data_IF_046348183766
#
_entry.id   IF_046348183766
#
_cell.length_a   1.000
_cell.length_b   1.000
_cell.length_c   1.000
_cell.angle_alpha   90.00
_cell.angle_beta   90.00
_cell.angle_gamma   90.00
#
_symmetry.space_group_name_H-M   'P 1'
#
loop_
_entity.id
_entity.type
_entity.pdbx_description
1 polymer ?
#
# COMPACT_ATOMS: atom_id res chain seq x y z
N UNK A 1 -27.98 16.85 20.00
CA UNK A 1 -26.56 16.99 19.05
C UNK A 1 -26.15 15.50 18.72
N UNK A 2 -26.36 15.35 17.92
CA UNK A 2 -26.02 14.05 17.32
C UNK A 2 -24.59 14.57 16.48
N UNK A 3 -23.29 13.86 16.91
CA UNK A 3 -22.11 14.40 16.51
C UNK A 3 -22.13 13.60 14.87
N UNK A 4 -21.42 13.85 14.12
CA UNK A 4 -20.75 13.31 12.38
C UNK A 4 -20.17 12.42 12.87
N UNK A 5 -20.38 11.24 12.85
CA UNK A 5 -19.34 9.93 12.50
C UNK A 5 -19.02 10.27 10.89
N UNK A 6 -17.70 10.73 10.99
CA UNK A 6 -17.08 10.41 9.63
C UNK A 6 -16.44 9.46 9.12
N UNK A 7 -17.51 8.66 8.80
CA UNK A 7 -17.39 7.19 8.93
C UNK A 7 -17.39 6.67 7.00
N UNK A 8 -17.41 7.50 6.61
CA UNK A 8 -17.27 8.09 4.88
C UNK A 8 -16.72 8.04 4.04
N UNK A 9 -15.36 8.08 4.63
CA UNK A 9 -14.26 7.99 3.30
C UNK A 9 -13.67 6.80 2.69
N UNK A 10 -14.01 5.53 2.87
CA UNK A 10 -13.85 4.74 2.31
C UNK A 10 -15.23 3.80 1.69
N UNK A 11 -15.15 3.77 0.16
CA UNK A 11 -16.39 3.26 -0.21
C UNK A 11 -15.84 1.74 -0.65
N UNK A 12 -16.40 0.87 -0.31
CA UNK A 12 -15.90 -1.11 -0.17
C UNK A 12 -15.90 -1.10 -1.81
N UNK A 13 -17.16 -0.46 -2.86
CA UNK A 13 -16.90 -1.12 -4.18
C UNK A 13 -15.43 -0.53 -5.01
N UNK A 14 -14.71 0.44 -4.13
CA UNK A 14 -13.06 0.78 -4.23
C UNK A 14 -11.92 -0.07 -3.68
N UNK A 15 -12.71 -1.20 -3.18
CA UNK A 15 -11.34 -2.26 -2.33
C UNK A 15 -10.67 -3.44 -3.07
N UNK A 16 -9.82 -3.15 -3.44
CA UNK A 16 -8.33 -4.21 -3.63
C UNK A 16 -8.49 -5.52 -2.84
N UNK A 17 -9.29 -6.29 -3.87
CA UNK A 17 -8.91 -7.96 -3.08
C UNK A 17 -7.53 -8.65 -3.79
N UNK A 18 -6.75 -8.81 -2.83
CA UNK A 18 -5.76 -9.75 -3.35
C UNK A 18 -4.16 -9.42 -2.83
N UNK A 19 -3.11 -9.79 -3.36
CA UNK A 19 -1.89 -9.88 -2.82
C UNK A 19 -0.99 -8.63 -3.70
N UNK A 20 -0.44 -7.56 -2.70
CA UNK A 20 0.63 -6.43 -2.69
C UNK A 20 1.22 -6.50 -2.17
N UNK A 21 2.71 -6.80 -2.96
CA UNK A 21 4.14 -7.21 -2.72
C UNK A 21 5.35 -6.25 -3.56
N UNK A 22 6.44 -6.23 -3.17
CA UNK A 22 7.31 -4.89 -3.72
C UNK A 22 7.08 -3.41 -3.55
N UNK A 23 6.01 -3.07 -3.27
CA UNK A 23 5.25 -1.73 -3.42
C UNK A 23 6.99 -0.64 -3.32
N UNK A 24 6.94 0.21 -3.57
CA UNK A 24 8.18 0.95 -3.01
C UNK A 24 7.59 2.17 -4.19
N UNK A 25 8.10 3.83 -3.19
CA UNK A 25 7.66 5.19 -3.65
C UNK A 25 8.75 6.06 -3.94
N UNK A 26 9.17 6.78 -4.28
CA UNK A 26 9.91 7.98 -4.20
C UNK A 26 9.94 9.41 -4.24
N UNK A 27 10.25 10.39 -4.29
CA UNK A 27 10.15 11.54 -4.06
C UNK A 27 10.75 12.01 -5.41
N UNK A 28 11.18 10.96 -6.35
CA UNK A 28 11.87 11.71 -7.41
C UNK A 28 11.53 10.74 -8.85
N UNK A 29 11.94 11.39 -10.00
CA UNK A 29 11.54 10.51 -10.98
C UNK A 29 12.83 9.72 -11.83
N UNK A 30 12.15 8.53 -11.54
CA UNK A 30 13.33 7.35 -11.35
C UNK A 30 13.63 7.12 -13.34
N UNK A 31 14.45 6.71 -13.67
CA UNK A 31 15.29 6.06 -15.65
C UNK A 31 14.59 5.41 -15.48
N UNK A 32 14.08 5.09 -16.92
CA UNK A 32 13.25 4.00 -17.34
C UNK A 32 14.26 2.62 -17.21
N UNK A 33 15.89 3.01 -17.23
CA UNK A 33 16.52 1.84 -16.69
C UNK A 33 15.98 1.14 -15.42
N UNK A 34 16.22 1.72 -14.53
CA UNK A 34 16.30 1.74 -12.72
C UNK A 34 14.90 0.81 -12.95
N UNK A 35 13.74 1.53 -13.11
CA UNK A 35 12.03 0.75 -13.13
C UNK A 35 12.27 -0.79 -14.13
N UNK A 36 12.99 -0.69 -14.89
CA UNK A 36 13.06 -2.11 -15.73
C UNK A 36 13.93 -2.72 -15.13
N UNK A 37 14.78 -2.41 -14.08
CA UNK A 37 15.67 -3.76 -13.61
C UNK A 37 15.16 -3.74 -12.28
N UNK A 38 14.47 -2.85 -11.82
CA UNK A 38 13.48 -3.75 -10.51
C UNK A 38 12.17 -4.72 -10.65
N UNK A 39 11.80 -4.05 -11.89
CA UNK A 39 10.50 -5.35 -12.64
C UNK A 39 11.03 -6.44 -13.22
N UNK A 40 12.37 -6.12 -13.67
CA UNK A 40 12.77 -7.83 -13.50
C UNK A 40 13.49 -8.63 -12.87
N UNK A 41 13.99 -8.28 -11.69
CA UNK A 41 14.66 -8.48 -10.18
C UNK A 41 15.59 -8.33 -10.79
N UNK A 42 16.43 -7.73 -11.38
CA UNK A 42 17.66 -7.92 -11.69
C UNK A 42 18.57 -6.63 -10.76
N UNK A 43 17.92 -6.19 -9.91
CA UNK A 43 18.73 -4.60 -9.03
C UNK A 43 17.22 -4.66 -8.36
N UNK A 44 17.70 -4.23 -7.00
CA UNK A 44 16.80 -3.38 -5.72
C UNK A 44 17.27 -2.32 -5.41
N UNK A 45 16.37 -1.52 -5.64
CA UNK A 45 16.41 0.01 -5.02
C UNK A 45 15.37 0.21 -4.36
N UNK A 46 15.30 -0.01 -2.80
CA UNK A 46 14.50 0.83 -1.99
C UNK A 46 14.01 1.95 -2.29
N UNK A 47 12.52 2.40 -1.54
CA UNK A 47 11.77 3.75 -1.71
C UNK A 47 12.22 4.39 -0.72
N UNK A 48 12.41 6.09 -1.31
CA UNK A 48 12.87 6.72 0.03
C UNK A 48 11.53 7.28 0.96
N UNK A 49 10.80 7.61 -0.08
CA UNK A 49 9.09 7.93 0.68
C UNK A 49 8.30 6.63 1.05
N UNK A 50 8.49 5.64 0.19
CA UNK A 50 7.58 4.17 0.53
C UNK A 50 9.26 3.23 0.47
N UNK A 51 9.46 2.64 1.26
CA UNK A 51 10.51 1.34 1.43
C UNK A 51 9.75 0.14 1.87
N UNK A 52 9.53 -0.74 0.86
CA UNK A 52 8.83 -1.91 0.90
C UNK A 52 9.25 -2.76 1.96
N UNK A 53 10.65 -3.07 2.19
CA UNK A 53 11.56 -3.89 3.21
C UNK A 53 11.85 -3.10 4.17
N UNK A 54 11.76 -1.94 4.49
CA UNK A 54 12.10 -1.03 5.72
C UNK A 54 10.96 -0.76 6.10
N UNK A 55 9.90 -0.50 6.21
CA UNK A 55 8.34 -0.25 6.61
C UNK A 55 8.55 -1.04 8.25
N UNK A 56 8.42 -0.70 9.14
CA UNK A 56 8.57 -1.54 10.85
C UNK A 56 7.24 -2.42 10.66
N UNK A 57 7.23 -3.67 11.00
CA UNK A 57 6.50 -4.44 11.20
C UNK A 57 5.41 -3.67 11.98
N UNK A 58 5.68 -2.94 12.58
CA UNK A 58 4.23 -1.86 13.44
C UNK A 58 3.94 -0.74 12.63
N UNK A 59 4.30 -0.30 11.65
CA UNK A 59 3.89 0.21 10.75
C UNK A 59 2.66 -0.64 9.17
N UNK A 60 3.62 -1.61 9.25
CA UNK A 60 3.09 -3.10 8.24
C UNK A 60 1.70 -2.83 8.49
N UNK A 61 1.03 -2.47 9.55
CA UNK A 61 -0.38 -3.29 10.31
C UNK A 61 -1.18 -2.16 9.83
N UNK A 62 -0.60 -0.86 10.21
CA UNK A 62 -1.09 0.58 10.03
C UNK A 62 -1.95 0.73 8.07
N UNK A 63 -1.01 0.22 7.15
CA UNK A 63 -1.22 0.32 6.17
C UNK A 63 -2.35 -1.23 5.82
N UNK A 64 -1.63 -2.05 6.50
CA UNK A 64 -2.46 -3.52 6.30
C UNK A 64 -3.98 -3.56 6.52
N UNK A 65 -4.66 -2.50 7.44
CA UNK A 65 -5.63 -2.04 8.63
C UNK A 65 -6.19 -1.64 7.38
N UNK A 66 -5.67 -0.74 6.01
CA UNK A 66 -6.44 0.23 5.46
C UNK A 66 -6.79 -0.81 3.56
N UNK A 67 -6.07 -1.53 3.27
CA UNK A 67 -6.30 -3.33 2.94
C UNK A 67 -7.19 -4.03 3.29
N UNK A 68 -7.56 -4.11 4.47
CA UNK A 68 -8.26 -5.41 4.93
C UNK A 68 -9.56 -4.70 5.08
N UNK A 69 -10.23 -3.95 4.64
CA UNK A 69 -11.46 -3.64 5.21
C UNK A 69 -12.91 -4.07 4.20
N UNK A 70 -13.10 -5.55 3.72
CA UNK A 70 -14.08 -5.86 3.59
C UNK A 70 -14.36 -6.93 4.59
N UNK A 71 -15.49 -6.69 5.68
CA UNK A 71 -15.86 -7.14 6.50
C UNK A 71 -16.11 -9.02 5.40
N UNK A 72 -16.04 -10.22 6.80
CA UNK A 72 -15.70 -11.11 6.10
C UNK A 72 -17.18 -12.05 6.57
N UNK A 73 -17.94 -10.91 6.43
CA UNK A 73 -19.31 -11.65 7.02
C UNK A 73 -20.20 -11.15 5.82
N UNK A 74 -20.38 -12.14 4.57
CA UNK A 74 -21.31 -11.79 3.96
C UNK A 74 -21.29 -13.81 3.31
N UNK A 75 -21.62 -14.58 3.94
CA UNK A 75 -22.58 -15.46 4.06
C UNK A 75 -22.76 -16.54 5.21
#
# INVERSE_FOLDING_TARGET
MTHPMFSDIFDATQAFVGELSHFNMWDRVLRPIDISAMANCSAYMPGNVVPYLAVPQKQRWRFAKTVSLIPKDSS
#
